data_IF_089430610055
#
_entry.id   IF_089430610055
#
_cell.length_a   1.000
_cell.length_b   1.000
_cell.length_c   1.000
_cell.angle_alpha   90.00
_cell.angle_beta   90.00
_cell.angle_gamma   90.00
#
_symmetry.space_group_name_H-M   'P 1'
#
loop_
_entity.id
_entity.type
_entity.pdbx_description
1 polymer ?
#
# COMPACT_ATOMS: atom_id res chain seq x y z
N UNK A 1 -22.73 59.88 -40.31
CA UNK A 1 -23.31 58.58 -41.66
C UNK A 1 -24.67 58.55 -41.33
N UNK A 2 -25.46 59.07 -42.56
CA UNK A 2 -27.05 58.70 -43.12
C UNK A 2 -27.81 58.22 -42.06
N UNK A 3 -28.76 59.39 -41.80
CA UNK A 3 -30.43 60.10 -42.18
C UNK A 3 -31.23 58.53 -42.38
N UNK A 4 -32.01 58.11 -41.24
CA UNK A 4 -33.34 58.45 -41.99
C UNK A 4 -34.76 58.99 -40.81
N UNK A 5 -35.55 60.12 -40.90
CA UNK A 5 -36.66 60.84 -40.57
C UNK A 5 -37.93 59.87 -41.60
N UNK A 6 -38.73 59.73 -40.41
CA UNK A 6 -40.17 60.52 -40.37
C UNK A 6 -41.76 59.29 -40.41
N UNK A 7 -42.61 59.53 -40.05
CA UNK A 7 -43.19 60.78 -39.55
C UNK A 7 -44.45 60.26 -38.89
N UNK A 8 -44.95 61.12 -37.98
CA UNK A 8 -46.23 61.58 -37.76
C UNK A 8 -47.59 60.72 -37.74
N UNK A 9 -47.98 60.35 -36.38
CA UNK A 9 -49.75 60.17 -36.59
C UNK A 9 -50.07 60.68 -35.03
N UNK A 10 -50.60 61.35 -34.56
CA UNK A 10 -51.16 61.82 -32.91
C UNK A 10 -52.94 61.23 -33.21
N UNK A 11 -53.06 60.43 -32.41
CA UNK A 11 -54.33 60.21 -31.99
C UNK A 11 -54.44 60.44 -29.70
N UNK A 12 -54.92 61.32 -29.87
CA UNK A 12 -55.55 61.89 -29.04
C UNK A 12 -56.39 60.76 -28.27
N UNK A 13 -56.84 60.42 -26.77
CA UNK A 13 -57.67 60.21 -25.45
C UNK A 13 -57.42 60.88 -24.78
N UNK A 14 -58.39 61.33 -24.04
CA UNK A 14 -58.46 61.76 -22.94
C UNK A 14 -58.38 61.54 -21.39
N UNK A 15 -57.92 62.09 -20.43
CA UNK A 15 -57.58 61.85 -18.73
C UNK A 15 -58.87 61.24 -18.43
N UNK A 16 -58.51 59.98 -17.50
CA UNK A 16 -59.22 59.72 -16.20
C UNK A 16 -58.39 59.31 -15.16
N UNK A 17 -58.35 60.55 -14.21
CA UNK A 17 -57.50 60.48 -12.99
C UNK A 17 -58.19 59.57 -11.85
N UNK A 18 -58.01 57.87 -11.53
CA UNK A 18 -58.15 57.78 -10.39
C UNK A 18 -56.83 57.40 -9.28
N UNK A 19 -57.08 58.28 -8.47
CA UNK A 19 -56.20 58.63 -7.35
C UNK A 19 -56.04 57.27 -6.74
N UNK A 20 -55.60 55.82 -6.90
CA UNK A 20 -55.82 54.67 -6.11
C UNK A 20 -54.75 55.03 -4.71
N UNK A 21 -55.56 55.34 -3.58
CA UNK A 21 -54.44 55.40 -2.08
C UNK A 21 -53.91 54.44 -1.98
N UNK A 22 -52.39 54.07 -2.18
CA UNK A 22 -52.47 52.39 -2.13
C UNK A 22 -51.84 52.42 -0.66
N UNK A 23 -52.77 52.10 0.79
CA UNK A 23 -52.47 51.33 1.23
C UNK A 23 -51.66 50.56 1.49
N UNK A 24 -50.10 50.75 1.66
CA UNK A 24 -49.15 49.65 2.30
C UNK A 24 -49.03 49.32 3.29
N UNK A 25 -49.80 47.88 3.42
CA UNK A 25 -49.59 47.21 4.42
C UNK A 25 -48.36 47.46 4.68
N UNK A 26 -48.25 47.37 6.36
CA UNK A 26 -46.88 47.22 7.00
C UNK A 26 -46.83 45.44 7.45
N UNK A 27 -46.40 45.07 6.50
CA UNK A 27 -45.61 43.39 6.42
C UNK A 27 -44.94 43.92 7.40
N UNK A 28 -45.01 43.64 8.73
CA UNK A 28 -44.42 43.04 9.83
C UNK A 28 -43.16 42.44 9.03
N UNK A 29 -41.84 42.27 8.28
CA UNK A 29 -41.36 41.59 8.12
C UNK A 29 -40.67 40.67 9.21
N UNK A 30 -41.72 39.11 9.35
CA UNK A 30 -41.12 37.89 10.29
C UNK A 30 -40.18 37.85 9.60
N UNK A 31 -39.14 38.53 10.08
CA UNK A 31 -37.45 37.73 10.06
C UNK A 31 -37.96 36.02 9.41
N UNK A 32 -36.60 35.73 8.94
CA UNK A 32 -36.60 34.37 8.97
C UNK A 32 -36.71 33.35 9.64
N UNK A 33 -37.92 32.95 10.01
CA UNK A 33 -37.25 32.21 11.12
C UNK A 33 -36.07 31.17 10.68
N UNK A 34 -35.43 31.28 11.80
CA UNK A 34 -34.11 30.90 11.74
C UNK A 34 -34.84 29.23 11.99
N UNK A 35 -34.66 28.12 10.35
CA UNK A 35 -34.81 27.17 10.58
C UNK A 35 -33.97 26.43 12.08
N UNK A 36 -34.60 26.55 13.21
CA UNK A 36 -33.89 26.14 14.28
C UNK A 36 -32.97 24.34 13.63
N UNK A 37 -31.60 24.65 13.73
CA UNK A 37 -31.00 23.76 13.52
C UNK A 37 -30.72 22.70 13.92
N UNK A 38 -31.27 21.62 13.47
CA UNK A 38 -32.14 19.99 14.15
C UNK A 38 -30.58 19.30 14.67
N UNK A 39 -29.59 19.66 14.38
CA UNK A 39 -28.50 19.35 14.97
C UNK A 39 -28.38 20.19 16.32
N UNK A 40 -29.01 21.39 16.55
CA UNK A 40 -28.21 22.51 17.47
C UNK A 40 -29.59 21.95 18.99
N UNK A 41 -31.00 21.48 18.27
CA UNK A 41 -31.99 20.92 19.05
C UNK A 41 -31.39 19.80 19.98
N UNK A 42 -30.75 19.15 19.34
CA UNK A 42 -30.39 17.51 19.95
C UNK A 42 -29.19 18.28 20.99
N UNK A 43 -28.59 19.02 21.45
CA UNK A 43 -27.58 19.60 22.59
C UNK A 43 -28.27 20.28 23.39
N UNK A 44 -29.65 20.61 22.84
CA UNK A 44 -30.48 21.92 24.17
C UNK A 44 -30.66 21.43 25.46
N UNK A 45 -29.66 21.84 26.22
CA UNK A 45 -29.88 21.48 27.53
C UNK A 45 -31.19 21.39 28.15
N UNK A 46 -32.21 22.90 27.97
CA UNK A 46 -33.63 22.48 28.51
C UNK A 46 -34.25 21.81 27.80
N UNK A 47 -34.22 20.92 26.47
CA UNK A 47 -35.15 20.38 26.18
C UNK A 47 -34.63 18.89 25.65
N UNK A 48 -33.49 18.62 26.93
CA UNK A 48 -33.05 17.20 26.63
C UNK A 48 -33.55 16.36 27.45
N UNK A 49 -34.09 15.42 26.76
CA UNK A 49 -35.27 13.93 27.50
C UNK A 49 -34.51 13.60 28.62
N UNK A 50 -35.35 13.35 29.58
CA UNK A 50 -34.81 12.45 31.00
C UNK A 50 -34.44 11.35 30.49
N UNK A 51 -33.34 10.79 30.73
CA UNK A 51 -32.68 9.46 30.49
C UNK A 51 -33.15 8.20 30.91
N UNK A 52 -33.62 7.31 30.15
CA UNK A 52 -34.59 6.45 30.64
C UNK A 52 -33.82 5.20 31.16
N UNK A 53 -32.25 5.04 31.13
CA UNK A 53 -31.54 3.85 31.45
C UNK A 53 -31.12 2.82 30.36
N UNK A 54 -32.10 3.27 29.11
CA UNK A 54 -32.15 2.45 27.48
C UNK A 54 -30.81 2.49 27.00
N UNK A 55 -30.02 2.87 27.11
CA UNK A 55 -28.38 3.33 26.25
C UNK A 55 -27.35 2.79 27.29
N UNK A 56 -26.36 2.34 26.43
CA UNK A 56 -25.08 1.94 27.54
C UNK A 56 -24.83 3.11 27.21
N UNK A 57 -23.40 3.27 28.64
CA UNK A 57 -22.28 4.65 28.50
C UNK A 57 -21.43 4.41 27.20
N UNK A 58 -20.45 5.05 26.66
CA UNK A 58 -19.84 4.96 25.63
C UNK A 58 -18.53 4.09 26.12
N UNK A 59 -17.65 3.99 27.23
CA UNK A 59 -17.04 2.46 27.47
C UNK A 59 -17.70 1.42 27.87
N UNK A 60 -18.69 1.56 28.20
CA UNK A 60 -19.72 0.15 27.97
C UNK A 60 -20.46 -0.19 26.89
N UNK A 61 -20.44 0.36 25.84
CA UNK A 61 -20.60 0.00 24.95
C UNK A 61 -19.46 -0.61 23.41
N UNK A 62 -17.76 0.43 24.27
CA UNK A 62 -16.92 -0.39 23.26
C UNK A 62 -16.32 -1.38 24.09
N UNK A 63 -16.91 -2.49 25.35
CA UNK A 63 -16.98 -3.38 25.72
C UNK A 63 -17.54 -4.09 25.17
N UNK A 64 -18.90 -3.81 25.01
CA UNK A 64 -19.95 -4.27 24.02
C UNK A 64 -19.26 -4.92 22.10
N UNK A 65 -18.57 -3.86 22.08
CA UNK A 65 -18.62 -3.69 20.37
C UNK A 65 -17.19 -4.76 20.56
N UNK A 66 -16.02 -4.91 21.51
CA UNK A 66 -14.93 -5.86 21.41
C UNK A 66 -15.47 -7.34 21.17
N UNK A 67 -16.15 -7.16 22.13
CA UNK A 67 -17.03 -8.95 22.68
C UNK A 67 -17.64 -9.45 21.28
N UNK A 68 -18.44 -8.44 20.45
CA UNK A 68 -18.63 -8.53 18.93
C UNK A 68 -17.34 -9.01 18.44
N UNK A 69 -16.51 -8.67 18.24
CA UNK A 69 -15.34 -8.98 17.48
C UNK A 69 -14.85 -10.40 17.65
N UNK A 70 -14.88 -10.60 19.08
CA UNK A 70 -14.24 -11.99 19.61
C UNK A 70 -15.19 -13.02 19.29
N UNK A 71 -16.48 -12.61 19.51
CA UNK A 71 -17.43 -13.65 18.42
C UNK A 71 -17.52 -13.72 17.27
N UNK A 72 -17.16 -12.93 16.43
CA UNK A 72 -16.77 -12.89 15.19
C UNK A 72 -15.78 -13.91 14.85
N UNK A 73 -14.56 -13.51 15.45
CA UNK A 73 -13.76 -14.46 15.01
C UNK A 73 -14.06 -16.09 15.43
N UNK A 74 -14.63 -16.40 16.79
CA UNK A 74 -14.82 -17.53 17.54
C UNK A 74 -15.70 -18.15 16.13
N UNK A 75 -16.81 -17.41 15.64
CA UNK A 75 -17.58 -17.85 14.00
C UNK A 75 -17.06 -18.57 13.02
N UNK A 76 -15.44 -17.66 12.65
CA UNK A 76 -14.87 -18.10 11.71
C UNK A 76 -13.77 -19.42 11.97
N UNK A 77 -13.53 -19.13 12.68
CA UNK A 77 -12.77 -20.52 14.07
C UNK A 77 -13.48 -21.75 13.23
N UNK A 78 -14.93 -21.68 14.27
CA UNK A 78 -15.26 -23.05 13.87
C UNK A 78 -16.07 -22.91 12.69
N UNK A 79 -16.53 -22.17 11.92
CA UNK A 79 -17.20 -22.34 10.36
C UNK A 79 -16.45 -22.18 9.17
N UNK A 80 -15.44 -21.34 9.36
CA UNK A 80 -14.44 -21.07 8.06
C UNK A 80 -13.15 -21.38 8.04
N UNK A 81 -12.57 -21.61 9.31
CA UNK A 81 -11.13 -22.07 8.95
C UNK A 81 -11.15 -23.62 8.61
N UNK A 82 -12.35 -24.47 9.50
CA UNK A 82 -11.82 -26.31 8.56
C UNK A 82 -11.83 -25.91 7.38
N UNK A 83 -12.83 -25.11 6.89
CA UNK A 83 -13.06 -25.46 5.40
C UNK A 83 -11.42 -25.29 4.49
N UNK A 84 -10.49 -24.27 5.22
CA UNK A 84 -8.90 -24.05 4.69
C UNK A 84 -8.55 -25.43 4.57
N UNK A 85 -8.47 -26.31 5.32
CA UNK A 85 -8.28 -27.78 5.13
C UNK A 85 -7.67 -28.29 3.83
N UNK A 86 -8.86 -28.03 2.99
CA UNK A 86 -9.55 -28.50 1.62
C UNK A 86 -8.29 -27.87 0.82
N UNK A 87 -7.66 -26.97 0.91
CA UNK A 87 -6.47 -25.90 0.42
C UNK A 87 -5.19 -26.37 0.65
N UNK A 88 -4.94 -27.17 1.78
CA UNK A 88 -3.70 -27.44 2.27
C UNK A 88 -2.85 -28.25 1.46
N UNK A 89 -1.69 -28.04 1.18
CA UNK A 89 -0.77 -28.40 0.31
C UNK A 89 0.03 -29.36 1.27
N UNK A 90 0.70 -30.36 1.01
CA UNK A 90 1.63 -31.09 2.13
C UNK A 90 3.10 -30.57 1.57
N UNK A 91 3.71 -30.27 2.95
CA UNK A 91 5.21 -30.14 2.58
C UNK A 91 6.50 -31.04 2.51
N UNK A 92 6.71 -30.74 1.22
CA UNK A 92 7.68 -31.05 0.56
C UNK A 92 9.11 -30.19 0.89
N UNK A 93 10.01 -31.24 1.28
CA UNK A 93 11.20 -30.88 1.60
C UNK A 93 11.63 -30.50 0.23
N UNK A 94 12.48 -29.20 -0.27
CA UNK A 94 13.74 -28.81 -1.00
C UNK A 94 14.43 -30.00 -1.29
N UNK A 95 14.47 -30.20 -3.11
CA UNK A 95 15.22 -31.01 -3.18
C UNK A 95 16.80 -30.78 -2.71
N UNK A 96 17.89 -31.95 -2.63
CA UNK A 96 19.16 -31.46 -2.63
C UNK A 96 19.71 -30.89 -3.61
N UNK A 97 18.98 -30.73 -4.89
CA UNK A 97 19.59 -29.95 -6.29
C UNK A 97 19.33 -28.11 -5.85
N UNK A 98 18.15 -28.06 -5.12
CA UNK A 98 18.01 -26.66 -4.71
C UNK A 98 18.61 -25.67 -3.44
N UNK A 99 20.05 -25.19 -4.16
CA UNK A 99 20.96 -24.36 -3.26
C UNK A 99 20.42 -23.12 -2.90
N UNK A 100 19.68 -22.81 -3.76
CA UNK A 100 19.57 -21.15 -3.72
C UNK A 100 17.96 -20.50 -2.51
N UNK A 101 18.79 -20.11 -1.65
CA UNK A 101 17.67 -19.35 -0.73
C UNK A 101 17.54 -18.00 -1.16
N UNK A 102 15.94 -17.83 -1.48
CA UNK A 102 15.55 -16.57 -1.67
C UNK A 102 14.69 -16.08 -0.62
N UNK A 103 15.11 -14.75 0.19
CA UNK A 103 14.17 -14.10 0.93
C UNK A 103 13.83 -13.03 0.61
N UNK A 104 12.31 -12.44 0.52
CA UNK A 104 11.67 -11.34 -0.36
C UNK A 104 10.83 -11.10 1.07
N UNK A 105 10.35 -9.55 1.05
CA UNK A 105 9.65 -9.17 2.33
C UNK A 105 8.81 -8.46 1.50
N UNK A 106 7.40 -8.88 2.09
CA UNK A 106 6.31 -7.87 1.32
C UNK A 106 5.49 -7.36 2.82
N UNK A 107 4.72 -6.08 3.13
CA UNK A 107 3.77 -5.18 3.84
C UNK A 107 2.83 -5.35 3.55
N UNK A 108 2.30 -6.06 3.64
CA UNK A 108 0.22 -5.94 3.42
C UNK A 108 -0.39 -4.51 3.80
N UNK A 109 -0.95 -4.10 2.65
CA UNK A 109 -1.81 -2.64 3.11
C UNK A 109 -1.04 -1.62 2.91
N UNK A 110 0.13 -1.87 2.39
CA UNK A 110 0.82 -0.60 2.28
C UNK A 110 2.17 -0.81 1.27
N UNK A 111 2.39 0.59 0.59
CA UNK A 111 3.86 0.45 -0.99
C UNK A 111 4.93 1.03 0.10
N UNK A 112 5.62 0.02 0.54
CA UNK A 112 7.07 0.32 0.45
C UNK A 112 8.04 0.09 -0.34
N UNK A 113 8.96 0.94 -0.85
CA UNK A 113 10.26 0.52 -1.28
C UNK A 113 11.36 -0.68 -1.10
N UNK A 114 11.28 -0.75 0.14
CA UNK A 114 11.91 -2.23 0.99
C UNK A 114 11.45 -3.27 -0.09
N UNK A 115 10.18 -3.24 0.13
CA UNK A 115 9.28 -4.39 -0.63
C UNK A 115 10.25 -4.98 -1.84
N UNK A 116 10.93 -4.41 -2.52
CA UNK A 116 11.91 -4.33 -4.06
C UNK A 116 13.08 -5.46 -3.61
N UNK A 117 13.61 -5.21 -2.29
CA UNK A 117 14.97 -5.86 -1.78
C UNK A 117 14.45 -7.41 -1.90
N UNK A 118 15.68 -7.98 -2.76
CA UNK A 118 15.41 -9.15 -2.64
C UNK A 118 17.12 -9.70 -1.87
N UNK A 119 17.12 -10.81 -1.35
CA UNK A 119 18.31 -11.37 -0.26
C UNK A 119 18.29 -12.63 -0.77
N UNK A 120 19.45 -12.85 -0.88
CA UNK A 120 19.55 -14.55 -1.62
C UNK A 120 20.67 -14.91 -0.51
N UNK A 121 20.12 -16.00 0.08
CA UNK A 121 21.34 -16.96 0.92
C UNK A 121 22.03 -17.82 0.50
N UNK A 122 23.20 -18.49 0.32
CA UNK A 122 24.04 -19.73 0.06
C UNK A 122 24.64 -20.43 1.56
N UNK A 123 24.63 -21.45 1.32
CA UNK A 123 24.91 -22.69 2.60
C UNK A 123 26.61 -23.02 1.91
N UNK A 124 27.92 -22.62 2.37
CA UNK A 124 29.00 -23.00 1.88
C UNK A 124 28.95 -24.76 1.69
N UNK A 125 28.20 -25.62 2.59
CA UNK A 125 27.89 -27.12 2.49
C UNK A 125 27.46 -26.99 1.23
N UNK A 126 26.64 -26.82 0.25
CA UNK A 126 25.51 -26.75 -0.57
C UNK A 126 26.29 -26.55 -1.61
N UNK A 127 27.61 -25.66 -1.61
CA UNK A 127 28.36 -25.20 -2.97
C UNK A 127 29.48 -25.86 -2.68
N UNK A 128 29.87 -26.69 -1.44
CA UNK A 128 31.21 -27.08 -1.38
C UNK A 128 31.27 -28.80 -2.15
N UNK A 129 30.00 -29.21 -2.33
CA UNK A 129 29.58 -29.87 -3.10
C UNK A 129 29.94 -29.96 -4.36
N UNK A 130 29.76 -29.08 -5.06
CA UNK A 130 30.00 -28.31 -6.82
C UNK A 130 31.04 -28.24 -7.15
N UNK A 131 32.28 -27.97 -6.09
CA UNK A 131 33.06 -26.99 -6.72
C UNK A 131 34.35 -28.02 -6.21
N UNK A 132 35.64 -27.54 -6.50
CA UNK A 132 36.48 -28.86 -6.22
C UNK A 132 37.46 -27.72 -4.85
N UNK A 133 38.40 -27.75 -4.07
CA UNK A 133 38.74 -27.14 -3.16
C UNK A 133 39.31 -25.66 -3.77
N UNK A 134 40.00 -25.68 -4.68
CA UNK A 134 40.32 -24.66 -5.18
C UNK A 134 40.09 -23.45 -6.10
N UNK A 135 38.88 -24.30 -6.47
CA UNK A 135 37.42 -23.39 -6.92
C UNK A 135 36.92 -22.68 -6.04
N UNK A 136 36.63 -23.37 -5.14
CA UNK A 136 36.27 -23.02 -3.74
C UNK A 136 37.22 -21.63 -3.30
N UNK A 137 38.11 -22.19 -3.01
CA UNK A 137 38.86 -20.96 -2.38
C UNK A 137 38.66 -19.66 -3.30
N UNK A 138 38.68 -20.03 -4.67
CA UNK A 138 38.34 -18.71 -5.50
C UNK A 138 37.41 -18.15 -5.49
N UNK A 139 36.14 -18.85 -5.24
CA UNK A 139 35.04 -18.21 -5.06
C UNK A 139 34.56 -17.48 -3.84
N UNK A 140 35.33 -18.28 -2.43
CA UNK A 140 35.56 -17.17 -1.10
C UNK A 140 36.31 -15.81 -1.83
N UNK A 141 36.42 -16.18 -2.57
CA UNK A 141 37.50 -14.81 -2.53
C UNK A 141 36.69 -13.88 -3.45
N UNK A 142 36.18 -14.14 -4.43
CA UNK A 142 35.92 -13.14 -5.51
C UNK A 142 34.46 -12.74 -4.53
N UNK A 143 33.91 -13.04 -3.42
CA UNK A 143 32.85 -12.85 -3.02
C UNK A 143 32.90 -12.25 -1.62
N UNK A 144 34.28 -12.08 -0.90
CA UNK A 144 34.78 -11.17 -0.05
C UNK A 144 34.39 -11.04 1.20
N UNK A 145 33.67 -9.75 1.37
CA UNK A 145 33.00 -9.60 2.72
C UNK A 145 31.22 -10.29 3.10
N UNK A 146 31.05 -10.98 2.16
CA UNK A 146 29.99 -11.24 1.43
C UNK A 146 29.61 -12.49 2.21
N UNK A 147 30.85 -13.18 2.34
CA UNK A 147 31.13 -14.76 3.32
C UNK A 147 31.29 -14.33 4.21
N UNK A 148 30.18 -15.15 5.37
CA UNK A 148 30.48 -14.99 6.87
C UNK A 148 31.05 -16.26 7.67
N UNK A 149 32.21 -16.97 6.52
CA UNK A 149 32.77 -18.36 7.58
C UNK A 149 31.60 -19.54 6.95
N UNK A 150 30.29 -19.43 7.46
CA UNK A 150 29.09 -20.26 7.24
C UNK A 150 28.92 -20.80 5.51
N UNK A 151 28.06 -18.94 5.39
CA UNK A 151 27.01 -19.31 4.55
C UNK A 151 26.87 -17.40 3.46
N UNK A 152 26.93 -17.35 2.34
CA UNK A 152 27.37 -15.89 1.59
C UNK A 152 25.87 -15.59 1.26
N UNK A 153 25.94 -14.53 1.48
CA UNK A 153 24.43 -13.24 1.61
C UNK A 153 24.74 -12.18 0.48
N UNK A 154 23.86 -11.80 -0.41
CA UNK A 154 23.92 -11.66 -1.30
C UNK A 154 21.89 -10.66 -1.13
N UNK A 155 22.25 -8.94 -1.36
CA UNK A 155 21.43 -8.31 -1.77
C UNK A 155 21.32 -7.73 -2.64
N UNK A 156 19.85 -7.56 -3.77
CA UNK A 156 19.64 -6.24 -4.64
C UNK A 156 18.56 -5.57 -4.45
N UNK A 157 18.55 -4.54 -4.66
CA UNK A 157 17.54 -3.58 -4.11
C UNK A 157 17.59 -2.27 -5.68
N UNK A 158 18.59 -3.08 -6.91
CA UNK A 158 18.94 -1.71 -8.19
C UNK A 158 17.62 -1.58 -8.47
N UNK A 159 16.47 -2.89 -8.90
CA UNK A 159 15.68 -2.55 -10.22
C UNK A 159 14.37 -1.94 -8.91
N UNK A 160 13.05 -1.99 -9.99
CA UNK A 160 11.99 -1.08 -9.34
C UNK A 160 11.01 -2.59 -9.05
N UNK A 161 11.40 -3.93 -9.32
CA UNK A 161 10.71 -4.68 -9.36
C UNK A 161 11.33 -6.40 -8.64
N UNK A 162 10.66 -6.51 -7.81
CA UNK A 162 11.55 -7.73 -6.60
C UNK A 162 12.22 -8.75 -8.16
N UNK A 163 11.60 -9.05 -8.95
CA UNK A 163 11.77 -10.28 -9.99
C UNK A 163 12.62 -9.88 -10.54
N UNK A 164 13.17 -8.61 -10.57
CA UNK A 164 14.22 -8.58 -11.63
C UNK A 164 15.44 -8.57 -10.67
N UNK A 165 15.04 -7.90 -9.58
CA UNK A 165 16.49 -8.04 -8.64
C UNK A 165 16.72 -9.69 -8.55
N UNK A 166 15.92 -10.49 -8.07
CA UNK A 166 16.00 -11.53 -7.94
C UNK A 166 16.16 -11.99 -9.10
N UNK A 167 16.11 -11.95 -10.46
CA UNK A 167 16.94 -12.29 -11.72
C UNK A 167 18.24 -11.99 -11.36
N UNK A 168 18.87 -10.57 -11.64
CA UNK A 168 19.75 -10.16 -10.91
C UNK A 168 20.91 -11.12 -10.20
N UNK A 169 20.21 -11.08 -9.49
CA UNK A 169 20.82 -12.44 -7.86
C UNK A 169 21.49 -13.65 -8.56
N UNK A 170 20.31 -14.27 -9.36
CA UNK A 170 20.78 -15.38 -10.21
C UNK A 170 21.98 -15.14 -10.89
N UNK A 171 22.03 -14.08 -12.12
CA UNK A 171 22.22 -14.07 -13.22
C UNK A 171 24.10 -13.84 -12.60
N UNK A 172 24.14 -13.14 -11.31
CA UNK A 172 25.14 -12.69 -10.37
C UNK A 172 26.52 -14.13 -9.78
N UNK A 173 25.22 -15.11 -9.12
CA UNK A 173 25.83 -16.72 -8.60
C UNK A 173 26.12 -17.09 -9.78
N UNK A 174 25.76 -17.26 -11.19
CA UNK A 174 26.16 -17.99 -12.38
C UNK A 174 27.85 -17.05 -12.91
N UNK A 175 27.49 -16.05 -12.86
CA UNK A 175 29.09 -15.22 -12.75
C UNK A 175 29.85 -15.40 -12.14
N UNK A 176 29.57 -15.83 -10.94
CA UNK A 176 30.49 -15.73 -9.98
C UNK A 176 31.14 -17.17 -9.89
N UNK A 177 30.40 -18.34 -9.93
CA UNK A 177 30.40 -20.00 -10.66
C UNK A 177 31.35 -19.94 -11.82
N UNK A 178 30.89 -19.38 -12.74
CA UNK A 178 31.92 -19.23 -14.17
C UNK A 178 33.20 -18.26 -13.89
N UNK A 179 33.64 -17.59 -13.11
CA UNK A 179 34.38 -16.38 -12.79
C UNK A 179 35.31 -18.13 -11.88
N UNK A 180 34.83 -18.72 -10.61
CA UNK A 180 35.47 -19.62 -10.06
C UNK A 180 35.91 -20.96 -10.38
N UNK A 181 34.93 -21.18 -11.60
CA UNK A 181 35.58 -22.19 -12.36
C UNK A 181 36.68 -22.09 -13.37
N UNK A 182 37.07 -20.81 -13.97
CA UNK A 182 37.89 -20.55 -15.13
C UNK A 182 39.67 -20.95 -14.00
N UNK A 183 40.06 -21.68 -14.75
CA UNK A 183 41.32 -21.99 -14.36
C UNK A 183 41.92 -20.45 -14.65
N UNK A 184 43.01 -20.22 -13.67
CA UNK A 184 44.12 -18.86 -13.72
C UNK A 184 44.88 -19.62 -14.68
N UNK A 185 44.73 -18.77 -16.11
CA UNK A 185 45.80 -18.97 -16.83
C UNK A 185 46.90 -18.36 -16.76
N UNK A 186 48.35 -18.96 -16.07
CA UNK A 186 49.26 -18.50 -15.65
C UNK A 186 50.06 -18.22 -16.31
N UNK A 187 49.98 -16.76 -17.60
CA UNK A 187 50.60 -16.35 -18.62
C UNK A 187 52.22 -15.67 -17.63
N UNK A 188 51.32 -15.19 -16.32
CA UNK A 188 51.84 -14.16 -15.64
C UNK A 188 52.85 -14.67 -14.99
N UNK A 189 52.88 -16.37 -14.57
CA UNK A 189 54.17 -17.02 -14.30
C UNK A 189 55.08 -17.53 -15.09
N UNK A 190 54.83 -17.36 -16.21
CA UNK A 190 56.02 -17.40 -17.38
C UNK A 190 56.66 -17.10 -17.73
N UNK A 191 56.87 -15.19 -17.42
CA UNK A 191 58.12 -14.30 -17.39
C UNK A 191 58.63 -14.61 -16.22
N UNK A 192 58.13 -15.58 -15.36
CA UNK A 192 59.22 -15.33 -13.56
C UNK A 192 60.12 -16.43 -13.87
N UNK A 193 59.69 -17.35 -14.89
CA UNK A 193 60.29 -18.69 -15.23
C UNK A 193 61.50 -18.85 -16.47
N UNK A 194 61.50 -17.63 -17.25
CA UNK A 194 62.16 -16.66 -18.76
C UNK A 194 63.07 -16.13 -18.46
N UNK A 195 63.15 -15.65 -17.09
CA UNK A 195 63.79 -14.89 -16.00
C UNK A 195 65.54 -15.34 -15.35
#
# INVERSE_FOLDING_TARGET
MIYLSSRFSQRNLPLFRLTLCRHFPTFSRRGPSRRRDPVAELYDIENMPVYEFDAMTKPGFDIFLAQQEVRNYLRKTKYELPQLSKFAEEFIPPSPTSILCFKNSYYIGESSPIQNKVVLTIELHSIKALLTQKQLHKFVLLCGPRFNGIEFKFSCDKFPHANQNKKYLSDLVDKLLEEAKKMINLKIFQWIQDI
#
